data_IF_740000898896
#
_entry.id   IF_740000898896
#
_cell.length_a   1.000
_cell.length_b   1.000
_cell.length_c   1.000
_cell.angle_alpha   90.00
_cell.angle_beta   90.00
_cell.angle_gamma   90.00
#
_symmetry.space_group_name_H-M   'P 1'
#
loop_
_entity.id
_entity.type
_entity.pdbx_description
1 polymer ?
#
# COMPACT_ATOMS: atom_id res chain seq x y z
N UNK A 1 17.93 16.33 12.11
CA UNK A 1 16.22 17.21 12.13
C UNK A 1 16.03 16.43 10.97
N UNK A 2 15.04 15.78 10.12
CA UNK A 2 15.02 15.08 8.89
C UNK A 2 14.20 17.05 8.15
N UNK A 3 14.83 17.28 7.10
CA UNK A 3 14.34 18.68 6.82
C UNK A 3 12.94 18.39 5.53
N UNK A 4 13.14 17.04 5.22
CA UNK A 4 11.15 16.91 4.90
C UNK A 4 10.42 16.51 5.56
N UNK A 5 10.66 16.57 7.15
CA UNK A 5 9.65 16.93 8.33
C UNK A 5 8.51 17.46 8.02
N UNK A 6 9.06 19.33 7.58
CA UNK A 6 8.31 20.52 7.61
C UNK A 6 7.56 20.57 6.46
N UNK A 7 7.64 19.82 5.25
CA UNK A 7 7.43 20.01 4.01
C UNK A 7 6.37 19.60 3.93
N UNK A 8 5.34 20.40 2.76
CA UNK A 8 3.53 19.66 2.39
C UNK A 8 3.98 18.30 2.04
N UNK A 9 2.63 18.10 2.06
CA UNK A 9 2.90 16.61 1.34
C UNK A 9 1.27 16.35 0.96
N UNK A 10 1.14 15.51 0.33
CA UNK A 10 -0.29 15.22 -0.44
C UNK A 10 -1.60 15.16 1.02
N UNK A 11 -2.59 15.37 0.89
CA UNK A 11 -3.54 15.25 2.03
C UNK A 11 -3.99 13.62 2.56
N UNK A 12 -4.61 13.42 3.46
CA UNK A 12 -5.22 11.93 3.67
C UNK A 12 -5.87 11.35 2.73
N UNK A 13 -6.94 12.87 2.19
CA UNK A 13 -7.82 12.39 0.83
C UNK A 13 -7.26 11.65 -0.34
N UNK A 14 -6.19 12.96 -0.54
CA UNK A 14 -5.22 12.28 -1.94
C UNK A 14 -4.84 10.94 -1.97
N UNK A 15 -4.12 10.90 -0.70
CA UNK A 15 -3.66 9.26 -0.70
C UNK A 15 -4.26 8.23 -0.45
N UNK A 16 -5.84 8.10 -0.15
CA UNK A 16 -6.92 7.54 -0.20
C UNK A 16 -7.05 7.14 -1.70
N UNK A 17 -7.14 8.21 -2.39
CA UNK A 17 -7.42 8.20 -4.04
C UNK A 17 -6.87 7.26 -4.68
N UNK A 18 -5.36 7.99 -4.42
CA UNK A 18 -3.98 7.36 -4.81
C UNK A 18 -4.31 5.77 -4.52
N UNK A 19 -4.29 5.10 -3.32
CA UNK A 19 -4.64 3.92 -3.00
C UNK A 19 -5.64 3.03 -3.61
N UNK A 20 -6.71 3.54 -3.52
CA UNK A 20 -7.93 2.78 -4.31
C UNK A 20 -7.39 3.21 -5.95
N UNK A 21 -6.87 3.78 -6.66
CA UNK A 21 -6.12 3.72 -8.09
C UNK A 21 -5.35 2.68 -7.72
N UNK A 22 -4.19 2.31 -7.05
CA UNK A 22 -3.74 0.83 -6.82
C UNK A 22 -3.87 0.11 -7.02
N UNK A 23 -5.19 -0.06 -5.71
CA UNK A 23 -5.90 -1.58 -6.05
C UNK A 23 -7.00 -1.74 -7.15
N UNK A 24 -7.78 -0.96 -7.47
CA UNK A 24 -8.44 -0.89 -8.58
C UNK A 24 -7.45 -1.51 -9.84
N UNK A 25 -6.34 -0.65 -10.15
CA UNK A 25 -5.69 -1.17 -11.44
C UNK A 25 -4.94 -2.47 -11.58
N UNK A 26 -4.83 -2.36 -9.75
CA UNK A 26 -4.21 -3.83 -9.83
C UNK A 26 -5.08 -5.10 -10.32
N UNK A 27 -6.57 -5.15 -9.54
CA UNK A 27 -7.45 -5.73 -9.78
C UNK A 27 -7.54 -6.41 -11.03
N UNK A 28 -7.84 -5.15 -11.43
CA UNK A 28 -8.41 -5.02 -13.20
C UNK A 28 -7.21 -5.66 -13.88
N UNK A 29 -5.82 -6.37 -13.43
CA UNK A 29 -5.32 -7.33 -14.76
C UNK A 29 -5.76 -8.87 -13.78
N UNK A 30 -6.02 -9.03 -12.82
CA UNK A 30 -6.55 -10.71 -11.99
C UNK A 30 -7.51 -11.01 -12.59
N UNK A 31 -7.16 -12.44 -13.31
CA UNK A 31 -8.18 -13.26 -14.00
C UNK A 31 -8.50 -15.06 -13.19
N UNK A 32 -9.58 -15.31 -12.83
CA UNK A 32 -10.85 -14.51 -12.49
C UNK A 32 -10.52 -12.84 -11.72
N UNK A 33 -11.64 -12.35 -12.09
CA UNK A 33 -11.74 -10.84 -11.16
C UNK A 33 -11.96 -11.53 -9.78
N UNK A 34 -11.21 -10.95 -8.89
CA UNK A 34 -11.66 -11.13 -7.36
C UNK A 34 -12.55 -10.21 -6.82
N UNK A 35 -13.23 -11.19 -5.94
CA UNK A 35 -14.29 -9.66 -4.83
C UNK A 35 -13.17 -9.38 -3.63
N UNK A 36 -13.41 -7.99 -3.58
CA UNK A 36 -12.34 -7.37 -2.84
C UNK A 36 -13.03 -7.44 -1.30
N UNK A 37 -12.35 -7.87 -0.14
CA UNK A 37 -12.83 -8.27 0.87
C UNK A 37 -12.26 -7.28 1.62
N UNK A 38 -12.59 -6.60 2.43
CA UNK A 38 -11.75 -5.58 3.51
C UNK A 38 -11.34 -5.86 4.33
N UNK A 39 -10.08 -5.69 4.72
CA UNK A 39 -9.37 -6.15 6.14
C UNK A 39 -9.62 -5.02 6.96
N UNK A 40 -10.44 -4.86 7.92
CA UNK A 40 -11.13 -4.27 9.00
C UNK A 40 -9.66 -2.84 9.29
N UNK A 41 -8.98 -4.28 10.21
CA UNK A 41 -7.98 -2.93 11.20
C UNK A 41 -7.23 -1.99 9.69
N UNK A 42 -6.82 -2.25 8.51
CA UNK A 42 -6.27 -1.52 7.50
C UNK A 42 -7.19 -0.19 7.70
N UNK A 43 -8.14 -0.26 7.99
CA UNK A 43 -8.77 0.91 8.05
C UNK A 43 -7.87 2.26 9.59
N UNK A 44 -7.13 1.80 9.90
CA UNK A 44 -6.73 2.59 11.20
C UNK A 44 -5.68 3.27 10.96
N UNK A 45 -5.40 4.58 10.76
CA UNK A 45 -4.11 5.08 10.76
C UNK A 45 -3.00 4.48 11.21
N UNK A 46 -1.57 4.56 10.65
CA UNK A 46 -0.69 4.37 11.54
C UNK A 46 0.23 5.85 11.47
N UNK A 47 1.39 5.69 13.04
CA UNK A 47 1.61 6.78 13.06
C UNK A 47 3.23 6.32 12.12
N UNK A 48 3.85 7.65 12.29
CA UNK A 48 5.24 7.74 10.96
C UNK A 48 6.34 6.83 12.17
N UNK A 49 6.85 6.08 11.25
CA UNK A 49 8.18 5.55 12.71
C UNK A 49 9.04 6.31 12.57
N UNK A 50 9.46 7.70 12.09
CA UNK A 50 10.71 8.46 11.94
C UNK A 50 10.35 8.86 13.72
N UNK A 51 11.58 7.98 14.39
CA UNK A 51 11.34 8.54 15.46
C UNK A 51 12.91 9.55 16.10
N UNK A 52 13.19 9.75 15.11
CA UNK A 52 14.43 11.24 15.37
C UNK A 52 13.47 12.71 14.85
N UNK A 53 12.57 12.64 14.56
CA UNK A 53 11.24 14.11 14.48
C UNK A 53 10.49 14.02 15.50
N UNK A 54 10.47 15.10 16.38
CA UNK A 54 9.23 15.53 17.06
C UNK A 54 8.44 15.81 16.53
N UNK A 55 7.86 15.81 15.39
CA UNK A 55 6.81 16.10 14.62
C UNK A 55 6.19 15.04 13.92
N UNK A 56 7.45 13.80 13.79
CA UNK A 56 6.47 12.82 13.10
C UNK A 56 4.91 12.16 13.43
N UNK A 57 5.35 12.50 15.23
CA UNK A 57 4.02 11.75 15.98
C UNK A 57 2.28 12.23 14.97
N UNK A 58 3.33 13.69 14.55
CA UNK A 58 1.56 14.27 13.92
C UNK A 58 1.46 13.29 12.22
N UNK A 59 2.17 13.09 11.85
CA UNK A 59 2.19 12.64 10.64
C UNK A 59 1.60 10.88 10.46
N UNK A 60 0.81 10.92 9.93
CA UNK A 60 0.42 9.60 9.59
C UNK A 60 0.79 9.18 8.21
N UNK A 61 0.12 7.27 8.11
CA UNK A 61 0.05 6.49 7.31
C UNK A 61 -0.77 6.00 7.08
N UNK A 62 -1.34 5.91 5.57
CA UNK A 62 -2.88 5.24 5.55
C UNK A 62 -2.81 4.34 4.63
N UNK A 63 -3.93 3.39 4.66
CA UNK A 63 -3.42 2.20 4.33
C UNK A 63 -4.74 1.60 3.59
N UNK A 64 -4.79 0.56 3.15
CA UNK A 64 -5.92 -0.35 2.33
C UNK A 64 -5.34 -1.49 2.14
N UNK A 65 -6.01 -2.89 2.72
CA UNK A 65 -5.97 -4.42 2.20
C UNK A 65 -6.99 -4.77 2.69
N UNK A 66 -7.22 -5.54 1.34
CA UNK A 66 -8.04 -6.57 1.38
C UNK A 66 -7.71 -8.08 0.94
N UNK A 67 -8.19 -8.73 1.56
CA UNK A 67 -8.25 -10.52 1.09
C UNK A 67 -9.20 -9.96 -0.36
N UNK A 68 -8.67 -11.27 -1.28
CA UNK A 68 -9.08 -11.30 -2.56
C UNK A 68 -9.82 -12.65 -3.15
N UNK A 69 -11.00 -12.42 -2.64
CA UNK A 69 -11.84 -13.78 -2.89
C UNK A 69 -12.19 -14.22 -3.85
N UNK A 70 -12.71 -15.67 -4.10
CA UNK A 70 -13.15 -15.92 -5.62
C UNK A 70 -12.03 -16.77 -6.69
N UNK A 71 -10.75 -16.20 -5.95
CA UNK A 71 -9.57 -17.04 -6.69
C UNK A 71 -9.52 -18.16 -6.41
N UNK A 72 -9.05 -19.25 -7.53
CA UNK A 72 -8.34 -20.69 -6.94
C UNK A 72 -7.20 -20.44 -6.07
N UNK A 73 -7.89 -21.73 -5.33
CA UNK A 73 -7.00 -21.52 -4.13
C UNK A 73 -5.31 -22.44 -3.95
N UNK A 74 -4.99 -23.24 -5.31
CA UNK A 74 -3.72 -23.63 -5.34
C UNK A 74 -2.25 -23.21 -5.24
N UNK A 75 -1.19 -23.36 -4.58
CA UNK A 75 -0.24 -22.34 -4.39
C UNK A 75 0.02 -22.32 -6.10
N UNK A 76 0.36 -22.96 -7.29
CA UNK A 76 0.54 -22.72 -8.40
C UNK A 76 -0.14 -21.10 -9.08
N UNK A 77 -1.51 -21.65 -8.93
CA UNK A 77 -3.05 -20.77 -9.42
C UNK A 77 -1.92 -19.21 -8.84
N UNK A 78 -2.24 -19.35 -7.53
CA UNK A 78 -1.94 -17.90 -6.45
C UNK A 78 -0.62 -17.48 -7.21
N UNK A 79 0.12 -18.37 -6.94
CA UNK A 79 1.50 -18.23 -7.99
C UNK A 79 1.73 -17.19 -9.37
N UNK A 80 0.91 -17.77 -10.30
CA UNK A 80 0.53 -17.50 -11.41
C UNK A 80 -0.13 -15.67 -11.29
N UNK A 81 -0.89 -15.47 -10.15
CA UNK A 81 -1.87 -14.11 -10.40
C UNK A 81 -0.79 -13.57 -9.85
N UNK A 82 0.13 -13.63 -8.52
CA UNK A 82 1.22 -13.00 -8.16
C UNK A 82 2.44 -12.22 -9.45
N UNK A 83 2.71 -13.45 -10.52
CA UNK A 83 3.51 -12.90 -11.03
C UNK A 83 3.02 -12.20 -12.34
N UNK A 84 1.48 -12.46 -12.87
CA UNK A 84 0.77 -11.29 -13.72
C UNK A 84 0.92 -10.12 -12.84
N UNK A 85 0.53 -9.90 -11.70
CA UNK A 85 0.71 -8.19 -11.05
C UNK A 85 2.53 -7.86 -11.10
N UNK A 86 3.10 -8.86 -10.80
CA UNK A 86 4.73 -8.16 -10.81
C UNK A 86 4.60 -7.86 -11.90
N UNK A 87 4.27 -8.62 -13.18
CA UNK A 87 4.64 -8.17 -14.77
C UNK A 87 3.90 -6.71 -15.07
N UNK A 88 2.33 -6.81 -14.48
CA UNK A 88 1.57 -5.32 -14.49
C UNK A 88 2.38 -4.13 -13.56
N UNK A 89 3.37 -4.38 -12.52
CA UNK A 89 3.34 -2.97 -12.05
C UNK A 89 4.65 -2.62 -12.59
N UNK A 90 5.22 -3.65 -13.34
CA UNK A 90 6.84 -3.15 -13.69
C UNK A 90 6.61 -2.39 -14.93
N UNK A 91 5.31 -2.70 -15.86
CA UNK A 91 5.15 -2.12 -16.77
C UNK A 91 4.29 -0.63 -16.58
N UNK A 92 3.89 -0.43 -15.69
CA UNK A 92 3.87 1.09 -14.83
C UNK A 92 4.78 1.56 -14.14
N UNK A 93 5.95 1.44 -14.36
CA UNK A 93 7.59 1.91 -13.67
C UNK A 93 7.11 1.81 -12.22
N UNK A 94 6.43 0.90 -11.27
CA UNK A 94 6.61 0.83 -9.99
C UNK A 94 7.69 -0.38 -9.56
N UNK A 95 8.86 0.18 -8.59
CA UNK A 95 9.87 -0.60 -8.28
C UNK A 95 9.22 -1.89 -7.38
N UNK A 96 9.86 -3.27 -7.78
CA UNK A 96 9.73 -3.96 -6.87
C UNK A 96 11.07 -4.41 -6.23
N UNK A 97 10.46 -3.94 -4.95
CA UNK A 97 11.29 -3.93 -4.20
C UNK A 97 12.21 -5.42 -3.09
N UNK A 98 10.94 -6.31 -3.21
CA UNK A 98 11.01 -7.94 -2.44
C UNK A 98 10.29 -8.64 -2.64
N UNK A 99 10.85 -10.23 -3.29
CA UNK A 99 9.86 -11.26 -3.72
C UNK A 99 9.95 -12.58 -2.65
N UNK A 100 9.42 -12.84 -2.25
CA UNK A 100 9.87 -13.88 -0.96
C UNK A 100 8.46 -15.15 -1.28
N UNK A 101 9.11 -16.20 -0.68
CA UNK A 101 8.07 -17.26 -0.31
C UNK A 101 7.40 -17.99 -1.72
N UNK A 102 9.08 -18.17 -2.41
CA UNK A 102 9.00 -18.75 -4.06
C UNK A 102 7.57 -18.04 -4.49
N UNK A 103 7.50 -17.03 -4.67
CA UNK A 103 6.38 -16.04 -5.81
C UNK A 103 5.10 -16.02 -4.96
N UNK A 104 5.23 -16.09 -3.49
CA UNK A 104 3.52 -15.92 -3.06
C UNK A 104 3.95 -14.53 -2.12
N UNK A 105 4.83 -13.80 -1.97
CA UNK A 105 4.90 -12.38 -1.67
C UNK A 105 5.16 -11.64 -2.68
N UNK A 106 5.13 -10.34 -2.65
CA UNK A 106 5.83 -9.45 -3.29
C UNK A 106 5.54 -7.80 -2.74
N UNK A 107 6.26 -7.49 -2.82
CA UNK A 107 6.70 -6.16 -2.32
C UNK A 107 7.07 -5.59 -3.17
N UNK A 108 6.14 -4.03 -3.25
CA UNK A 108 6.63 -2.73 -4.41
C UNK A 108 6.60 -1.51 -3.61
N UNK A 109 7.06 -0.61 -4.57
CA UNK A 109 6.98 0.98 -4.26
C UNK A 109 6.50 1.40 -5.79
N UNK A 110 5.11 1.88 -5.40
CA UNK A 110 4.69 2.87 -6.38
C UNK A 110 5.43 3.75 -7.23
N UNK A 111 5.50 4.07 -8.27
CA UNK A 111 5.91 5.62 -8.50
C UNK A 111 5.06 6.42 -9.42
N UNK A 112 5.37 7.70 -9.59
CA UNK A 112 6.76 8.40 -8.57
C UNK A 112 6.12 8.92 -7.37
N UNK A 113 4.88 8.00 -6.47
CA UNK A 113 5.02 8.72 -5.15
C UNK A 113 5.29 7.49 -3.93
N UNK A 114 5.57 6.65 -4.43
CA UNK A 114 6.94 5.52 -3.43
C UNK A 114 5.59 5.28 -2.13
N UNK A 115 4.40 4.85 -2.88
CA UNK A 115 3.33 4.21 -1.77
C UNK A 115 4.09 2.32 -1.76
N UNK A 116 3.98 2.01 -0.53
CA UNK A 116 4.09 0.31 -0.70
C UNK A 116 2.92 -0.01 -1.22
N UNK A 117 3.46 -1.14 -2.18
CA UNK A 117 2.00 -1.91 -3.01
C UNK A 117 2.39 -3.78 -2.10
N UNK A 118 1.42 -4.16 -1.96
CA UNK A 118 1.95 -5.61 -1.12
C UNK A 118 0.89 -6.48 -2.01
N UNK A 119 1.49 -8.11 -2.43
CA UNK A 119 0.23 -8.67 -2.49
C UNK A 119 0.99 -9.87 -2.13
N UNK A 120 -0.04 -10.70 -1.40
CA UNK A 120 1.05 -11.96 -0.58
C UNK A 120 0.03 -13.01 -0.38
N UNK A 121 0.34 -14.50 -0.24
CA UNK A 121 -0.29 -15.57 0.46
C UNK A 121 -0.81 -15.08 1.92
N UNK A 122 -1.89 -15.18 2.26
CA UNK A 122 -2.20 -15.50 3.80
C UNK A 122 -2.88 -16.72 4.28
N UNK A 123 -3.20 -17.10 5.70
CA UNK A 123 -3.43 -18.50 5.68
C UNK A 123 -4.39 -19.18 4.73
N UNK A 124 -4.62 -20.03 4.67
CA UNK A 124 -5.78 -20.97 3.80
C UNK A 124 -5.80 -20.42 2.17
N UNK A 125 -4.45 -20.22 1.72
CA UNK A 125 -4.38 -19.52 0.44
C UNK A 125 -4.95 -19.03 -0.19
N UNK A 126 -5.23 -17.82 1.07
CA UNK A 126 -6.33 -16.44 0.56
C UNK A 126 -4.98 -15.45 0.11
N UNK A 127 -5.42 -14.47 -1.14
CA UNK A 127 -4.22 -13.49 -1.43
C UNK A 127 -4.85 -12.08 -0.82
N UNK A 128 -4.03 -10.89 0.12
CA UNK A 128 -4.00 -10.18 -0.04
C UNK A 128 -4.02 -9.11 -0.77
N UNK A 129 -3.88 -8.41 -0.66
CA UNK A 129 -4.09 -6.87 -1.55
C UNK A 129 -3.73 -5.33 -0.81
N UNK A 130 -2.65 -4.93 -0.62
CA UNK A 130 -2.69 -3.97 -0.22
C UNK A 130 -1.91 -2.28 -0.82
N UNK A 131 -2.10 -1.47 -0.08
CA UNK A 131 -1.75 0.09 -0.59
C UNK A 131 -1.23 0.77 0.44
N UNK A 132 -0.39 1.42 0.96
CA UNK A 132 0.43 2.48 2.44
C UNK A 132 1.29 3.61 1.69
N UNK A 133 0.24 4.78 2.07
CA UNK A 133 0.40 5.31 1.94
C UNK A 133 2.86 6.03 2.18
N UNK A 134 2.95 7.22 1.76
CA UNK A 134 4.26 7.82 2.57
C UNK A 134 3.72 8.27 3.87
N UNK A 135 4.73 9.06 4.45
CA UNK A 135 4.43 9.74 5.84
C UNK A 135 3.86 10.86 5.37
N UNK A 136 2.30 11.26 5.92
CA UNK A 136 1.96 12.21 5.09
C UNK A 136 1.23 13.29 6.35
N UNK A 137 1.25 15.04 6.10
CA UNK A 137 0.34 15.81 7.30
C UNK A 137 -1.37 15.26 7.17
N UNK A 138 -2.04 14.88 7.63
CA UNK A 138 -3.49 14.77 7.18
C UNK A 138 -4.22 16.11 5.97
N UNK A 139 -3.90 17.08 6.81
CA UNK A 139 -4.42 18.35 5.78
C UNK A 139 -3.44 18.58 4.50
N UNK A 140 -2.45 17.95 4.67
CA UNK A 140 -1.27 17.92 3.57
C UNK A 140 0.05 19.07 4.03
N UNK A 141 -0.46 19.67 4.76
CA UNK A 141 0.61 20.82 5.56
C UNK A 141 0.90 20.79 7.03
N UNK A 142 2.24 20.73 7.24
CA UNK A 142 2.37 21.05 8.93
C UNK A 142 1.60 21.56 9.58
N UNK A 143 1.20 20.99 11.32
CA UNK A 143 0.29 21.73 11.99
C UNK A 143 1.09 22.76 12.71
N UNK A 144 0.61 24.75 12.31
CA UNK A 144 1.39 25.18 13.47
C UNK A 144 1.10 24.58 14.73
N UNK A 145 2.62 25.03 15.29
CA UNK A 145 2.37 24.84 16.77
C UNK A 145 1.68 25.72 17.77
N UNK A 146 1.02 25.09 18.61
CA UNK A 146 0.14 25.88 19.71
C UNK A 146 0.50 26.76 19.97
N UNK A 147 0.14 28.62 19.89
CA UNK A 147 0.78 29.55 20.63
C UNK A 147 1.07 29.15 21.67
N UNK A 148 2.31 29.71 22.91
CA UNK A 148 2.52 29.74 24.01
C UNK A 148 1.34 29.96 24.64
#
# INVERSE_FOLDING_TARGET
MDPSADKPTITKAQALTRIGQLIDETVAVIHPKPQLDLYQPSLNDGICPDRQDPGSADRIEVSREYYLRGLPTTEDALRKVIAEVKVYWQKQGHYIAVEHENGLQLYGHSRPDDFLITIGREADNVLTLGATSTCLWPNGTPEASPPP
#
